data_IF_341529582049
#
_entry.id   IF_341529582049
#
_cell.length_a   1.000
_cell.length_b   1.000
_cell.length_c   1.000
_cell.angle_alpha   90.00
_cell.angle_beta   90.00
_cell.angle_gamma   90.00
#
_symmetry.space_group_name_H-M   'P 1'
#
loop_
_entity.id
_entity.type
_entity.pdbx_description
1 polymer ?
#
# COMPACT_ATOMS: atom_id res chain seq x y z
N UNK A 1 35.43 -28.58 -8.41
CA UNK A 1 34.68 -29.23 -7.92
C UNK A 1 33.60 -28.05 -7.97
N UNK A 2 32.00 -27.91 -8.18
CA UNK A 2 31.94 -26.87 -8.11
C UNK A 2 31.00 -27.01 -6.96
N UNK A 3 31.09 -26.03 -5.59
CA UNK A 3 29.63 -26.18 -4.45
C UNK A 3 28.89 -24.95 -4.25
N UNK A 4 27.81 -25.24 -5.20
CA UNK A 4 26.96 -24.08 -5.58
C UNK A 4 26.26 -23.84 -4.15
N UNK A 5 26.53 -22.97 -3.59
CA UNK A 5 25.53 -22.72 -1.75
C UNK A 5 24.39 -21.53 -2.50
N UNK A 6 23.31 -22.07 -3.26
CA UNK A 6 22.35 -21.76 -2.67
C UNK A 6 22.37 -21.23 -1.20
N UNK A 7 22.01 -20.04 -0.83
CA UNK A 7 22.00 -19.62 -0.01
C UNK A 7 20.63 -18.95 0.42
N UNK A 8 19.79 -19.40 0.77
CA UNK A 8 17.92 -19.51 1.25
C UNK A 8 17.54 -18.20 0.90
N UNK A 9 16.94 -17.66 0.25
CA UNK A 9 15.78 -16.92 0.73
C UNK A 9 15.43 -16.43 1.80
N UNK A 10 16.01 -15.64 2.68
CA UNK A 10 16.04 -15.27 4.08
C UNK A 10 14.66 -14.53 3.30
N UNK A 11 13.32 -15.09 3.70
CA UNK A 11 11.99 -14.12 3.71
C UNK A 11 12.68 -12.54 4.23
N UNK A 12 12.67 -11.41 3.74
CA UNK A 12 12.57 -10.35 4.38
C UNK A 12 11.61 -9.75 4.82
N UNK A 13 11.62 -10.06 6.24
CA UNK A 13 10.62 -9.57 7.53
C UNK A 13 10.67 -7.71 6.89
N UNK A 14 9.89 -7.50 5.73
CA UNK A 14 10.01 -5.97 5.96
C UNK A 14 9.27 -5.50 7.00
N UNK A 15 10.21 -5.07 7.52
CA UNK A 15 9.82 -4.35 8.76
C UNK A 15 8.70 -3.39 8.80
N UNK A 16 7.60 -4.21 9.07
CA UNK A 16 6.28 -3.12 8.86
C UNK A 16 6.25 -2.03 9.66
N UNK A 17 6.78 -2.29 10.96
CA UNK A 17 7.09 -1.23 11.87
C UNK A 17 7.08 0.01 11.38
N UNK A 18 7.52 0.76 10.56
CA UNK A 18 7.56 1.81 9.54
C UNK A 18 6.25 1.93 8.95
N UNK A 19 5.39 0.92 8.24
CA UNK A 19 4.08 1.09 8.13
C UNK A 19 3.19 1.41 9.09
N UNK A 20 3.41 0.35 10.18
CA UNK A 20 2.03 0.10 11.27
C UNK A 20 2.53 1.81 12.08
N UNK A 21 3.66 2.23 11.92
CA UNK A 21 3.84 3.61 12.92
C UNK A 21 3.31 4.13 12.14
N UNK A 22 3.25 4.36 10.60
CA UNK A 22 2.93 5.24 9.76
C UNK A 22 0.94 5.34 9.50
N UNK A 23 0.58 4.36 9.65
CA UNK A 23 -0.82 4.44 9.53
C UNK A 23 -1.28 4.55 11.18
N UNK A 24 -0.54 4.54 12.53
CA UNK A 24 -1.23 4.84 13.35
C UNK A 24 -0.75 6.43 13.46
N UNK A 25 0.51 6.86 13.54
CA UNK A 25 0.26 7.82 13.57
C UNK A 25 0.18 8.72 12.79
N UNK A 26 -0.43 9.07 11.80
CA UNK A 26 -1.04 9.76 10.34
C UNK A 26 -2.25 10.48 11.39
N UNK A 27 -2.94 9.61 11.94
CA UNK A 27 -4.22 9.91 12.85
C UNK A 27 -3.97 11.39 13.55
N UNK A 28 -2.85 11.22 13.84
CA UNK A 28 -2.46 13.22 14.86
C UNK A 28 -1.79 13.66 14.16
N UNK A 29 -1.54 13.41 12.78
CA UNK A 29 -0.55 14.56 11.99
C UNK A 29 -1.40 15.01 10.96
N UNK A 30 -2.43 14.03 10.03
CA UNK A 30 -3.11 14.24 8.76
C UNK A 30 -4.39 14.06 8.53
N UNK A 31 -5.17 14.27 8.03
CA UNK A 31 -6.59 13.04 7.64
C UNK A 31 -6.24 12.37 6.67
N UNK A 32 -6.63 10.87 6.78
CA UNK A 32 -6.42 9.90 6.27
C UNK A 32 -7.22 10.27 4.74
N UNK A 33 -7.89 10.88 4.42
CA UNK A 33 -8.47 11.68 2.75
C UNK A 33 -7.36 12.32 2.46
N UNK A 34 -5.49 13.00 2.97
CA UNK A 34 -4.95 13.78 2.53
C UNK A 34 -3.70 12.57 2.61
N UNK A 35 -3.34 11.89 3.39
CA UNK A 35 -1.96 10.92 3.35
C UNK A 35 -2.78 9.81 2.23
N UNK A 36 -3.84 9.45 1.92
CA UNK A 36 -4.11 8.77 0.97
C UNK A 36 -3.90 9.61 -0.62
N UNK A 37 -4.21 11.14 -0.95
CA UNK A 37 -3.90 11.90 -1.55
C UNK A 37 -2.68 11.92 -1.60
N UNK A 38 -1.60 12.22 -0.67
CA UNK A 38 0.10 12.52 -1.16
C UNK A 38 0.08 10.94 -1.75
N UNK A 39 -0.42 9.45 -0.96
CA UNK A 39 0.11 8.25 -1.67
C UNK A 39 -0.37 8.30 -2.99
N UNK A 40 -1.47 8.49 -3.88
CA UNK A 40 -2.06 8.76 -4.98
C UNK A 40 -0.59 9.96 -5.73
N UNK A 41 -0.25 11.05 -5.45
CA UNK A 41 0.24 11.37 -6.03
C UNK A 41 1.79 11.31 -6.06
N UNK A 42 1.92 10.50 -5.02
CA UNK A 42 3.01 9.86 -5.15
C UNK A 42 3.70 8.17 -6.31
N UNK A 43 2.33 7.73 -6.38
CA UNK A 43 2.29 6.84 -7.70
C UNK A 43 2.06 7.26 -8.56
N UNK A 44 1.66 8.52 -8.94
CA UNK A 44 1.77 9.15 -10.40
C UNK A 44 3.03 9.56 -10.73
N UNK A 45 3.64 9.94 -9.51
CA UNK A 45 5.50 10.54 -10.10
C UNK A 45 6.34 9.66 -10.11
N UNK A 46 5.83 8.68 -9.38
CA UNK A 46 6.79 7.27 -9.39
C UNK A 46 7.20 6.31 -11.03
N UNK A 47 7.99 6.39 -11.68
CA UNK A 47 8.63 5.61 -12.68
C UNK A 47 8.72 4.27 -12.98
N UNK A 48 9.17 4.26 -11.83
CA UNK A 48 9.82 2.74 -12.04
C UNK A 48 8.32 1.40 -10.97
N UNK A 49 8.26 0.39 -11.79
CA UNK A 49 7.54 -0.60 -11.48
C UNK A 49 7.38 -0.83 -9.69
N UNK A 50 9.16 -1.14 -9.20
CA UNK A 50 9.11 -1.52 -8.10
C UNK A 50 8.62 -0.33 -6.69
N UNK A 51 8.80 1.07 -7.80
CA UNK A 51 7.70 1.90 -5.69
C UNK A 51 6.87 2.15 -6.43
N UNK A 52 6.06 2.05 -7.62
CA UNK A 52 4.44 1.70 -7.50
C UNK A 52 3.96 0.86 -6.98
N UNK A 53 4.63 -0.85 -7.25
CA UNK A 53 4.20 -2.11 -6.21
C UNK A 53 4.40 -2.05 -4.99
N UNK A 54 5.32 -1.30 -4.72
CA UNK A 54 5.54 -0.97 -2.40
C UNK A 54 4.21 -0.04 -2.78
N UNK A 55 4.20 1.23 -3.01
CA UNK A 55 2.92 2.01 -2.97
C UNK A 55 1.85 1.72 -3.00
N UNK A 56 1.64 0.87 -3.90
CA UNK A 56 0.27 -0.43 -3.56
C UNK A 56 0.14 -1.23 -2.62
N UNK A 57 1.05 -2.20 -1.95
CA UNK A 57 1.15 -2.88 -1.10
C UNK A 57 1.09 -1.53 0.02
N UNK A 58 1.73 -1.03 0.52
CA UNK A 58 1.53 -0.16 1.49
C UNK A 58 0.37 0.59 1.54
N UNK A 59 -0.54 0.95 0.61
CA UNK A 59 -2.26 0.55 0.57
C UNK A 59 -3.01 -0.20 1.30
N UNK A 60 -2.35 -1.77 0.75
CA UNK A 60 -3.06 -3.05 0.85
C UNK A 60 -3.09 -3.25 2.28
N UNK A 61 -1.98 -3.00 2.81
CA UNK A 61 -1.12 -3.23 4.03
C UNK A 61 -2.32 -2.30 5.48
N UNK A 62 -2.21 -1.08 4.68
CA UNK A 62 -3.16 -0.15 5.62
C UNK A 62 -4.67 -0.38 5.42
N UNK A 63 -5.14 -0.78 4.56
CA UNK A 63 -6.50 -1.47 4.11
C UNK A 63 -6.94 -2.51 5.21
N UNK A 64 -6.22 -3.69 4.82
CA UNK A 64 -6.25 -4.73 5.75
C UNK A 64 -5.61 -4.33 7.04
N UNK A 65 -4.72 -3.75 7.55
CA UNK A 65 -4.62 -4.01 9.37
C UNK A 65 -5.53 -3.00 9.89
N UNK A 66 -6.28 -1.81 9.18
CA UNK A 66 -6.78 -0.49 9.54
C UNK A 66 -7.75 -0.35 9.11
N UNK A 67 -8.80 -1.12 8.90
CA UNK A 67 -10.20 -1.07 8.14
C UNK A 67 -11.25 -0.06 8.75
N UNK A 68 -10.82 0.02 10.10
CA UNK A 68 -11.52 1.29 10.71
C UNK A 68 -11.00 3.05 10.47
N UNK A 69 -10.24 2.74 9.53
CA UNK A 69 -9.70 3.80 8.96
C UNK A 69 -10.55 4.07 7.69
N UNK A 70 -11.42 3.32 7.31
CA UNK A 70 -12.14 3.36 5.82
C UNK A 70 -13.45 3.13 5.93
N UNK A 71 -14.01 2.29 7.01
CA UNK A 71 -15.32 2.32 7.54
C UNK A 71 -16.17 3.25 7.83
N UNK A 72 -16.89 3.47 7.44
CA UNK A 72 -17.78 4.77 7.12
C UNK A 72 -17.17 6.04 6.49
N UNK A 73 -16.02 6.38 6.05
CA UNK A 73 -15.48 7.09 5.49
C UNK A 73 -15.67 7.18 3.67
N UNK A 74 -16.70 7.41 2.47
CA UNK A 74 -17.07 7.10 1.28
C UNK A 74 -15.82 8.42 0.69
N UNK A 75 -15.23 8.99 1.09
CA UNK A 75 -14.46 10.13 0.60
C UNK A 75 -12.91 9.00 0.32
N UNK A 76 -12.83 8.71 1.32
CA UNK A 76 -11.69 7.51 1.45
C UNK A 76 -11.35 6.52 0.78
N UNK A 77 -12.86 5.68 0.51
CA UNK A 77 -13.09 4.40 -0.20
C UNK A 77 -12.79 5.30 -1.78
N UNK A 78 -14.01 5.94 -1.51
CA UNK A 78 -13.77 6.91 -3.53
C UNK A 78 -12.21 6.88 -3.42
N UNK A 79 -11.52 7.38 -3.10
CA UNK A 79 -9.68 8.03 -3.24
C UNK A 79 -9.17 6.84 -3.37
N UNK A 80 -9.60 5.59 -2.85
CA UNK A 80 -8.88 3.96 -2.55
C UNK A 80 -8.92 3.35 -3.94
N UNK A 81 -9.99 3.34 -4.86
CA UNK A 81 -10.72 3.03 -5.93
C UNK A 81 -9.84 3.66 -6.81
N UNK A 82 -9.91 5.07 -6.92
CA UNK A 82 -8.93 6.10 -7.89
C UNK A 82 -7.30 5.34 -7.68
N UNK A 83 -6.90 5.33 -7.05
CA UNK A 83 -5.33 4.84 -6.44
C UNK A 83 -5.22 3.51 -7.28
N UNK A 84 -6.66 2.94 -7.10
CA UNK A 84 -6.11 1.56 -8.06
C UNK A 84 -6.59 1.14 -8.98
N UNK A 85 -7.44 2.03 -10.00
CA UNK A 85 -7.80 2.54 -11.04
C UNK A 85 -6.12 3.08 -11.72
N UNK A 86 -5.30 3.90 -11.07
CA UNK A 86 -4.04 4.25 -11.71
C UNK A 86 -2.93 3.72 -10.72
N UNK A 87 -3.31 2.11 -10.88
CA UNK A 87 -1.90 1.32 -10.24
C UNK A 87 -1.90 0.25 -11.34
N UNK A 88 -2.31 0.59 -12.61
CA UNK A 88 -2.68 -0.07 -13.74
C UNK A 88 -1.35 -1.04 -14.45
N UNK A 89 -0.40 -0.51 -14.02
CA UNK A 89 1.00 -1.46 -14.32
C UNK A 89 1.63 -2.33 -13.44
N UNK A 90 0.57 -2.43 -12.03
CA UNK A 90 1.11 -2.78 -11.04
C UNK A 90 0.38 -4.22 -11.40
N UNK A 91 1.22 -5.52 -10.79
CA UNK A 91 0.50 -6.36 -10.82
C UNK A 91 -0.81 -7.15 -10.70
N UNK A 92 -1.59 -7.63 -11.33
CA UNK A 92 -3.36 -7.45 -10.77
C UNK A 92 -3.91 -8.09 -9.57
N UNK A 93 -2.85 -9.17 -9.04
CA UNK A 93 -2.98 -9.75 -8.21
C UNK A 93 -3.10 -8.34 -6.79
N UNK A 94 -1.55 -7.35 -6.91
CA UNK A 94 -1.38 -6.76 -5.67
C UNK A 94 -2.54 -5.79 -6.02
N UNK A 95 -3.29 -5.36 -7.19
CA UNK A 95 -3.89 -4.05 -7.66
C UNK A 95 -5.50 -4.52 -7.05
N UNK A 96 -5.54 -5.99 -7.12
CA UNK A 96 -7.16 -6.51 -6.57
C UNK A 96 -7.34 -6.62 -5.15
N UNK A 97 -5.86 -6.37 -4.39
CA UNK A 97 -5.57 -6.60 -2.60
C UNK A 97 -6.20 -4.97 -2.54
N UNK A 98 -6.58 -4.30 -3.62
CA UNK A 98 -7.14 -2.73 -3.23
C UNK A 98 -8.07 -2.57 -3.47
N UNK A 99 -9.15 -3.46 -2.18
CA UNK A 99 -10.37 -3.48 -2.04
C UNK A 99 -10.63 -3.17 -1.17
N UNK A 100 -12.17 -2.36 -0.89
CA UNK A 100 -12.65 -1.57 0.56
C UNK A 100 -14.08 -1.75 -0.25
N UNK A 101 -14.67 -2.96 -1.27
CA UNK A 101 -16.19 -2.94 -1.23
C UNK A 101 -16.79 -3.74 -0.33
N UNK A 102 -16.02 -4.50 0.73
CA UNK A 102 -16.59 -4.68 2.14
C UNK A 102 -16.01 -3.91 2.92
N UNK A 103 -16.39 -2.82 3.38
CA UNK A 103 -15.76 -1.60 4.40
C UNK A 103 -16.89 -0.71 4.53
#
# INVERSE_FOLDING_TARGET
>A
MVTSRTQDDEGSVIDDEFLFSLFIAHQWLVDSVQLLTQFTAALQEARNLSARTRLSLAVVYWIRRFPHHFDGQPQLCSLAVRFRALADDVPDETRQMIDVSNL
#
